data_IF_711479246907
#
_entry.id   IF_711479246907
#
_cell.length_a   1.000
_cell.length_b   1.000
_cell.length_c   1.000
_cell.angle_alpha   90.00
_cell.angle_beta   90.00
_cell.angle_gamma   90.00
#
_symmetry.space_group_name_H-M   'P 1'
#
loop_
_entity.id
_entity.type
_entity.pdbx_description
1 polymer ?
#
# COMPACT_ATOMS: atom_id res chain seq x y z
N UNK A 1 15.47 1.74 -5.81
CA UNK A 1 14.56 1.11 -5.64
C UNK A 1 13.17 2.13 -5.32
N UNK A 2 11.46 1.42 -5.79
CA UNK A 2 10.51 2.14 -5.70
C UNK A 2 10.60 2.64 -4.35
N UNK A 3 10.18 4.37 -4.26
CA UNK A 3 10.46 4.92 -3.16
C UNK A 3 8.65 5.12 -2.53
N UNK A 4 8.61 4.87 -1.54
CA UNK A 4 7.09 5.30 -1.01
C UNK A 4 7.05 5.51 0.15
N UNK A 5 6.43 7.06 0.48
CA UNK A 5 6.96 7.63 1.84
C UNK A 5 5.21 7.87 2.43
N UNK A 6 5.97 7.54 3.77
CA UNK A 6 4.40 7.72 5.07
C UNK A 6 4.83 9.64 5.15
N UNK A 7 4.09 10.45 5.12
CA UNK A 7 4.02 11.08 6.48
C UNK A 7 3.51 11.70 7.54
N UNK A 8 3.95 12.13 8.70
CA UNK A 8 3.58 12.29 10.08
C UNK A 8 2.21 12.01 10.02
N UNK A 9 1.39 13.62 9.20
CA UNK A 9 -0.22 13.76 9.02
C UNK A 9 -0.74 12.26 8.75
N UNK A 10 -0.34 11.05 8.20
CA UNK A 10 -1.20 10.28 7.80
C UNK A 10 -0.50 8.88 7.62
N UNK A 11 -0.09 9.01 9.38
CA UNK A 11 0.36 7.51 10.13
C UNK A 11 -1.13 7.37 11.04
N UNK A 12 -1.98 6.93 9.86
CA UNK A 12 -3.83 6.29 10.56
C UNK A 12 -4.24 6.08 9.51
N UNK A 13 -5.08 4.92 10.42
CA UNK A 13 -6.05 4.23 9.29
C UNK A 13 -6.97 4.59 9.25
N UNK A 14 -7.75 4.88 7.91
CA UNK A 14 -9.03 5.13 7.14
C UNK A 14 -9.76 3.74 6.93
N UNK A 15 -11.08 3.86 7.47
CA UNK A 15 -12.09 2.41 7.52
C UNK A 15 -12.81 2.93 6.05
N UNK A 16 -13.27 2.21 5.30
CA UNK A 16 -14.92 2.27 4.32
C UNK A 16 -14.86 0.80 3.97
N UNK A 17 -16.28 1.28 4.17
CA UNK A 17 -17.28 0.07 4.00
C UNK A 17 -18.08 0.19 3.05
N UNK A 18 -17.53 -1.38 2.05
CA UNK A 18 -18.31 -1.43 0.64
C UNK A 18 -19.50 -1.85 1.11
N UNK A 19 -20.42 -1.01 -0.22
CA UNK A 19 -21.57 -1.87 -0.49
C UNK A 19 -21.81 -3.07 -0.28
N UNK A 20 -23.24 -3.95 0.20
CA UNK A 20 -23.21 -5.11 -0.36
C UNK A 20 -23.42 -5.48 -2.02
N UNK A 21 -22.75 -6.52 -2.68
CA UNK A 21 -23.05 -6.73 -3.75
C UNK A 21 -23.75 -7.95 -4.27
N UNK A 22 -24.10 -8.18 -4.87
CA UNK A 22 -25.25 -9.61 -4.83
C UNK A 22 -25.35 -9.60 -4.00
N UNK A 23 -25.37 -11.34 -3.30
CA UNK A 23 -25.79 -12.06 -2.08
C UNK A 23 -24.18 -11.74 -1.04
N UNK A 24 -23.44 -10.98 -1.06
CA UNK A 24 -22.33 -10.68 -0.65
C UNK A 24 -22.30 -9.54 0.28
N UNK A 25 -22.64 -9.96 1.54
CA UNK A 25 -22.03 -8.98 2.59
C UNK A 25 -21.46 -7.40 2.39
N UNK A 26 -21.71 -6.44 2.35
CA UNK A 26 -20.21 -5.54 2.75
C UNK A 26 -18.92 -5.73 3.40
N UNK A 27 -18.07 -5.15 3.12
CA UNK A 27 -16.77 -5.38 3.94
C UNK A 27 -15.97 -4.16 4.28
N UNK A 28 -15.59 -4.39 5.20
CA UNK A 28 -14.14 -3.38 5.41
C UNK A 28 -13.29 -3.39 4.82
N UNK A 29 -12.59 -2.36 4.25
CA UNK A 29 -11.56 -2.10 4.24
C UNK A 29 -10.40 -1.36 4.75
N UNK A 30 -9.64 -1.14 5.15
CA UNK A 30 -8.43 -0.71 5.95
C UNK A 30 -7.44 -0.53 4.90
N UNK A 31 -7.42 1.34 5.09
CA UNK A 31 -6.38 1.53 4.37
C UNK A 31 -5.38 2.90 4.81
N UNK A 32 -4.36 3.15 4.08
CA UNK A 32 -3.25 4.40 5.07
C UNK A 32 -3.11 5.18 3.61
N UNK A 33 -3.10 6.55 3.99
CA UNK A 33 -2.69 7.55 2.80
C UNK A 33 -0.79 6.98 2.71
N UNK A 34 -0.72 7.07 1.60
CA UNK A 34 1.18 6.96 1.50
C UNK A 34 1.06 7.59 -0.31
N UNK A 35 2.52 7.84 -0.76
CA UNK A 35 2.65 8.29 -1.45
C UNK A 35 4.00 7.85 -2.03
N UNK A 36 3.82 7.31 -3.75
CA UNK A 36 4.85 7.13 -4.52
C UNK A 36 5.83 7.98 -5.20
N UNK A 37 7.20 7.56 -5.53
CA UNK A 37 8.14 8.79 -5.59
C UNK A 37 7.80 7.98 -7.38
N UNK A 38 7.02 8.08 -8.05
CA UNK A 38 7.02 7.32 -9.49
C UNK A 38 7.11 8.26 -10.25
N UNK A 39 8.00 8.18 -11.97
CA UNK A 39 8.14 9.46 -12.48
C UNK A 39 6.88 10.64 -12.29
N UNK A 40 8.19 11.74 -12.51
CA UNK A 40 6.97 13.04 -12.21
C UNK A 40 7.52 13.94 -11.56
N UNK A 41 7.39 15.18 -11.52
CA UNK A 41 7.95 15.78 -10.55
C UNK A 41 7.84 16.00 -8.83
N UNK A 42 6.72 15.22 -8.47
CA UNK A 42 6.06 15.45 -7.66
C UNK A 42 5.45 13.95 -6.85
N UNK A 43 5.77 13.80 -5.53
CA UNK A 43 5.35 11.96 -5.33
C UNK A 43 3.79 12.12 -5.37
N UNK A 44 2.99 10.74 -6.02
CA UNK A 44 1.86 10.81 -6.64
C UNK A 44 1.05 9.72 -5.33
N UNK A 45 -0.07 10.55 -4.27
CA UNK A 45 -0.81 9.68 -3.21
C UNK A 45 -1.72 8.41 -4.32
N UNK A 46 -1.08 7.71 -3.02
CA UNK A 46 -1.56 6.10 -3.34
C UNK A 46 -2.66 6.05 -1.95
N UNK A 47 -3.17 4.42 -2.38
CA UNK A 47 -3.85 3.83 -1.06
C UNK A 47 -3.28 2.73 -0.76
N UNK A 48 -2.57 2.45 0.23
CA UNK A 48 -1.79 1.50 0.74
C UNK A 48 -3.37 0.52 1.71
N UNK A 49 -3.69 -0.71 1.25
CA UNK A 49 -4.04 -1.68 1.82
C UNK A 49 -3.65 -2.24 3.44
N UNK A 50 -4.37 -2.08 4.51
CA UNK A 50 -3.93 -2.79 5.53
C UNK A 50 -4.43 -4.09 6.03
N UNK A 51 -4.21 -4.35 6.53
CA UNK A 51 -5.64 -5.56 7.58
C UNK A 51 -6.03 -5.31 8.51
N UNK A 52 -6.99 -6.24 8.94
CA UNK A 52 -8.14 -5.39 10.03
C UNK A 52 -6.98 -5.83 11.16
N UNK A 53 -7.42 -4.72 12.12
CA UNK A 53 -6.84 -4.64 13.29
C UNK A 53 -5.13 -4.16 13.09
N UNK A 54 -4.35 -4.04 11.86
CA UNK A 54 -2.52 -3.78 11.70
C UNK A 54 -2.69 -2.47 11.66
N UNK A 55 -1.72 -1.85 12.85
CA UNK A 55 -1.54 -1.00 12.96
C UNK A 55 -1.00 -0.03 11.74
N UNK A 56 -0.98 1.29 11.63
CA UNK A 56 -0.70 2.29 10.43
C UNK A 56 0.82 1.67 10.39
N UNK A 57 1.73 1.78 9.32
CA UNK A 57 3.51 2.44 9.63
C UNK A 57 3.73 3.33 9.71
N UNK A 58 4.52 3.51 10.62
CA UNK A 58 4.94 5.06 11.02
C UNK A 58 5.67 5.72 9.75
N UNK A 59 5.51 7.14 10.30
CA UNK A 59 5.85 7.91 9.09
C UNK A 59 7.94 7.40 8.40
N UNK A 60 7.77 7.62 7.22
CA UNK A 60 9.01 7.36 6.61
C UNK A 60 9.28 6.88 5.21
N UNK A 61 10.21 6.82 5.15
CA UNK A 61 10.30 6.25 3.57
C UNK A 61 10.76 4.36 3.55
N UNK A 62 9.88 4.32 2.46
CA UNK A 62 9.69 2.23 1.88
C UNK A 62 10.00 2.44 0.44
N UNK A 63 9.88 0.97 0.73
CA UNK A 63 10.03 0.44 -0.64
C UNK A 63 8.84 -1.39 -0.49
N UNK A 64 8.68 -1.61 -1.17
CA UNK A 64 7.56 -2.82 -1.64
C UNK A 64 8.40 -3.97 -1.55
N UNK A 65 8.12 -4.79 -0.56
CA UNK A 65 8.69 -6.01 0.19
C UNK A 65 8.95 -6.58 -0.95
N UNK A 66 10.00 -7.78 -1.26
CA UNK A 66 9.88 -8.87 -2.29
C UNK A 66 8.31 -9.74 -2.37
N UNK A 67 8.06 -10.42 -1.18
CA UNK A 67 6.84 -10.79 -1.70
C UNK A 67 5.29 -9.86 -1.56
N UNK A 68 5.41 -8.72 -2.00
CA UNK A 68 4.68 -7.76 -2.55
C UNK A 68 4.36 -8.23 -4.34
N UNK A 69 5.53 -8.78 -4.73
CA UNK A 69 5.51 -9.28 -6.06
C UNK A 69 4.75 -10.40 -6.83
N UNK A 70 4.36 -10.39 -7.76
CA UNK A 70 3.78 -12.09 -8.25
C UNK A 70 3.91 -11.95 -9.60
N UNK A 71 4.12 -13.29 -10.50
CA UNK A 71 4.24 -13.35 -11.37
C UNK A 71 2.92 -14.00 -11.98
N UNK A 72 2.51 -12.83 -13.12
CA UNK A 72 0.86 -12.82 -13.51
C UNK A 72 0.59 -14.18 -14.45
N UNK A 73 -0.81 -13.89 -14.70
CA UNK A 73 -0.93 -15.34 -15.54
C UNK A 73 -0.76 -15.43 -16.74
N UNK A 74 0.28 -14.63 -17.33
CA UNK A 74 0.88 -14.41 -18.51
C UNK A 74 2.09 -14.58 -18.74
N UNK A 75 3.23 -14.56 -16.93
CA UNK A 75 3.97 -15.05 -16.42
C UNK A 75 5.27 -13.51 -16.90
N UNK A 76 4.21 -12.17 -16.58
CA UNK A 76 5.36 -11.23 -16.38
C UNK A 76 4.74 -10.90 -15.12
N UNK A 77 5.78 -9.68 -14.50
CA UNK A 77 6.50 -9.60 -13.30
C UNK A 77 5.70 -8.22 -12.86
N UNK A 78 4.32 -8.57 -11.94
CA UNK A 78 2.94 -7.78 -11.18
C UNK A 78 3.31 -7.66 -9.78
N UNK A 79 2.89 -6.02 -9.48
CA UNK A 79 2.55 -5.88 -7.84
C UNK A 79 0.81 -6.21 -7.57
N UNK A 80 1.12 -6.77 -6.42
CA UNK A 80 0.07 -7.55 -6.12
C UNK A 80 -1.08 -6.52 -5.53
N UNK A 81 -2.52 -7.02 -6.33
CA UNK A 81 -3.26 -5.61 -5.98
C UNK A 81 -3.84 -5.22 -4.79
N UNK A 82 -3.46 -6.28 -4.08
CA UNK A 82 -4.44 -6.78 -2.73
C UNK A 82 -2.83 -6.91 -1.57
N UNK A 83 -2.84 -6.33 -0.30
CA UNK A 83 -2.37 -7.46 0.60
C UNK A 83 -0.56 -6.53 0.49
N UNK A 84 -0.25 -5.70 -0.41
CA UNK A 84 1.10 -5.51 -0.04
C UNK A 84 2.02 -4.64 0.82
N UNK A 85 2.98 -5.45 1.33
CA UNK A 85 3.99 -5.20 1.98
C UNK A 85 4.86 -4.26 1.75
N UNK A 86 5.26 -3.46 2.77
CA UNK A 86 6.45 -2.72 2.27
C UNK A 86 6.95 -2.70 3.66
N UNK A 87 8.56 -2.33 3.29
CA UNK A 87 9.69 -2.13 4.40
C UNK A 87 10.51 -1.09 4.03
N UNK A 88 11.33 -1.08 5.29
CA UNK A 88 11.91 0.38 5.20
C UNK A 88 13.07 0.41 3.82
N UNK A 89 12.87 1.33 3.83
CA UNK A 89 14.20 1.96 2.35
C UNK A 89 15.45 2.39 3.36
N UNK A 90 16.01 1.08 3.31
CA UNK A 90 17.34 1.28 3.46
C UNK A 90 18.33 2.51 3.21
N UNK A 91 19.00 3.09 3.34
CA UNK A 91 19.71 4.20 2.78
C UNK A 91 21.09 3.76 2.36
N UNK A 92 21.14 4.11 1.54
CA UNK A 92 21.97 3.90 0.42
C UNK A 92 23.56 3.82 0.97
N UNK A 93 24.18 2.80 1.29
CA UNK A 93 25.78 3.05 1.94
C UNK A 93 26.56 3.47 0.72
#
# INVERSE_FOLDING_TARGET
MLKIEIFPEDVKVHTRTTKPKDDKPGRDIYEQEAYAHISGKFPVQMKLQLEKGQQPYPAGLYTPSSSSYIINNFGSLELKRYGQIIEPLEPEL
#
